data_IF_117916679947
#
_entry.id   IF_117916679947
#
_cell.length_a   1.000
_cell.length_b   1.000
_cell.length_c   1.000
_cell.angle_alpha   90.00
_cell.angle_beta   90.00
_cell.angle_gamma   90.00
#
_symmetry.space_group_name_H-M   'P 1'
#
loop_
_entity.id
_entity.type
_entity.pdbx_description
1 polymer ?
#
# COMPACT_ATOMS: atom_id res chain seq x y z
N UNK A 1 -0.23 8.53 16.63
CA UNK A 1 -2.08 8.71 16.55
C UNK A 1 -2.18 8.52 15.05
N UNK A 2 -3.11 7.59 14.72
CA UNK A 2 -3.72 7.74 13.16
C UNK A 2 -4.73 8.31 12.98
N UNK A 3 -4.46 9.19 11.84
CA UNK A 3 -5.43 10.29 11.31
C UNK A 3 -6.82 9.78 11.23
N UNK A 4 -7.43 10.55 11.22
CA UNK A 4 -8.98 10.22 11.33
C UNK A 4 -9.39 10.39 9.63
N UNK A 5 -10.04 9.16 9.24
CA UNK A 5 -10.38 8.32 7.76
C UNK A 5 -9.53 7.44 6.89
N UNK A 6 -8.61 7.09 8.09
CA UNK A 6 -7.51 5.96 7.75
C UNK A 6 -8.31 4.42 7.73
N UNK A 7 -8.46 4.39 6.97
CA UNK A 7 -9.29 2.65 6.84
C UNK A 7 -7.52 1.65 6.75
N UNK A 8 -8.22 1.36 8.25
CA UNK A 8 -7.09 0.16 8.37
C UNK A 8 -7.35 -1.13 8.27
N UNK A 9 -6.51 -2.24 7.90
CA UNK A 9 -6.72 -3.50 7.79
C UNK A 9 -7.68 -4.35 9.21
N UNK A 10 -8.50 -5.28 8.65
CA UNK A 10 -8.75 -6.17 10.00
C UNK A 10 -7.81 -6.40 10.86
N UNK A 11 -7.75 -6.40 12.28
CA UNK A 11 -6.58 -7.09 13.00
C UNK A 11 -7.26 -8.85 13.06
N UNK A 12 -5.89 -9.74 13.26
CA UNK A 12 -6.74 -10.98 13.56
C UNK A 12 -6.78 -11.60 12.18
N UNK A 13 -7.16 -11.10 11.19
CA UNK A 13 -7.52 -11.86 10.20
C UNK A 13 -6.12 -11.66 8.85
N UNK A 14 -6.30 -13.25 8.30
CA UNK A 14 -5.34 -12.67 7.01
C UNK A 14 -5.25 -11.60 6.24
N UNK A 15 -3.82 -11.04 6.07
CA UNK A 15 -3.54 -10.23 5.57
C UNK A 15 -2.37 -10.05 4.31
N UNK A 16 -1.72 -11.04 4.55
CA UNK A 16 -0.52 -11.08 3.38
C UNK A 16 -1.21 -11.33 2.43
N UNK A 17 -0.40 -11.10 0.99
CA UNK A 17 -0.99 -11.85 -0.18
C UNK A 17 -0.33 -13.41 -0.48
N UNK A 18 0.43 -13.78 -0.20
CA UNK A 18 0.60 -14.89 -0.19
C UNK A 18 0.19 -16.30 0.36
N UNK A 19 -0.94 -15.57 1.19
CA UNK A 19 -2.01 -16.37 2.52
C UNK A 19 -2.95 -16.88 1.55
N UNK A 20 -3.02 -15.64 0.70
CA UNK A 20 -4.17 -15.92 -0.62
C UNK A 20 -4.40 -16.78 -2.34
N UNK A 21 -2.89 -16.73 -1.85
CA UNK A 21 -2.23 -17.72 -3.70
C UNK A 21 -2.86 -18.55 -3.30
N UNK A 22 -3.50 -19.68 -1.96
CA UNK A 22 -3.81 -21.30 -1.85
C UNK A 22 -4.74 -21.52 -1.71
N UNK A 23 -6.03 -20.10 -1.11
CA UNK A 23 -7.41 -20.32 -0.69
C UNK A 23 -8.24 -18.88 -0.73
N UNK A 24 -9.12 -18.64 -1.39
CA UNK A 24 -9.30 -17.75 -1.62
C UNK A 24 -10.24 -17.11 -0.40
N UNK A 25 -10.44 -16.09 0.08
CA UNK A 25 -10.77 -14.93 1.25
C UNK A 25 -12.15 -15.26 1.25
N UNK A 26 -12.59 -16.04 2.37
CA UNK A 26 -14.15 -16.96 3.53
C UNK A 26 -14.58 -16.04 3.72
N UNK A 27 -14.63 -14.59 4.38
CA UNK A 27 -15.39 -13.52 4.51
C UNK A 27 -15.02 -12.31 4.14
N UNK A 28 -16.05 -11.28 4.56
CA UNK A 28 -16.10 -9.75 4.09
C UNK A 28 -14.91 -9.44 4.75
N UNK A 29 -14.40 -9.51 5.99
CA UNK A 29 -13.17 -9.03 6.74
C UNK A 29 -11.72 -9.95 5.83
N UNK A 30 -11.81 -10.90 5.37
CA UNK A 30 -10.92 -11.52 4.83
C UNK A 30 -10.66 -11.05 3.04
N UNK A 31 -11.79 -10.98 2.72
CA UNK A 31 -11.76 -10.21 1.13
C UNK A 31 -10.96 -8.73 1.24
N UNK A 32 -11.70 -7.97 2.45
CA UNK A 32 -11.57 -6.22 2.55
C UNK A 32 -9.79 -5.93 2.93
N UNK A 33 -9.43 -7.01 3.89
CA UNK A 33 -8.11 -7.67 3.70
C UNK A 33 -7.22 -7.33 2.84
N UNK A 34 -7.98 -8.82 2.03
CA UNK A 34 -6.67 -9.30 0.98
C UNK A 34 -6.82 -7.77 -0.17
N UNK A 35 -7.92 -7.28 -0.15
CA UNK A 35 -7.94 -5.74 -1.19
C UNK A 35 -6.65 -4.93 -1.26
N UNK A 36 -6.98 -4.67 0.10
CA UNK A 36 -6.18 -3.65 1.07
C UNK A 36 -5.07 -3.76 0.76
N UNK A 37 -4.25 -5.52 0.95
CA UNK A 37 -2.86 -5.58 1.14
C UNK A 37 -2.53 -5.28 -0.58
N UNK A 38 -3.49 -5.72 -1.57
CA UNK A 38 -3.38 -5.76 -2.87
C UNK A 38 -3.13 -4.67 -3.51
N UNK A 39 -3.61 -3.55 -3.17
CA UNK A 39 -3.45 -2.12 -3.04
C UNK A 39 -2.54 -1.49 -2.79
N UNK A 40 -2.31 -1.75 -1.50
CA UNK A 40 -0.82 -1.81 -0.57
C UNK A 40 0.56 -1.44 -1.64
N UNK A 41 0.64 -3.14 -1.59
CA UNK A 41 1.34 -3.55 -2.24
C UNK A 41 1.42 -2.99 -4.11
N UNK A 42 0.59 -2.07 -4.77
CA UNK A 42 1.03 -2.13 -5.44
C UNK A 42 1.94 -0.26 -5.30
N UNK A 43 1.35 0.36 -4.50
CA UNK A 43 1.59 1.66 -4.41
C UNK A 43 3.28 1.45 -3.81
N UNK A 44 3.56 0.48 -3.14
CA UNK A 44 4.80 -0.03 -2.45
C UNK A 44 5.43 -0.24 -3.55
N UNK A 45 5.32 -1.17 -4.90
CA UNK A 45 5.96 -1.14 -5.49
C UNK A 45 6.51 -0.17 -6.82
N UNK A 46 5.66 0.66 -6.95
CA UNK A 46 5.18 2.28 -7.32
C UNK A 46 6.39 2.83 -6.93
N UNK A 47 6.46 3.34 -5.32
CA UNK A 47 7.24 4.01 -4.96
C UNK A 47 9.05 3.60 -4.73
N UNK A 48 9.07 2.34 -4.72
CA UNK A 48 10.19 1.67 -4.89
C UNK A 48 10.76 1.66 -6.24
N UNK A 49 10.06 1.37 -7.07
CA UNK A 49 10.82 1.86 -8.78
C UNK A 49 11.34 3.26 -8.59
N UNK A 50 10.22 4.26 -7.99
CA UNK A 50 10.33 5.05 -8.49
C UNK A 50 11.90 6.06 -7.28
N UNK A 51 11.98 5.40 -5.98
CA UNK A 51 13.10 5.20 -5.30
C UNK A 51 14.39 4.84 -5.80
N UNK A 52 14.07 4.03 -6.62
CA UNK A 52 15.15 3.45 -7.29
C UNK A 52 15.75 3.85 -8.42
N UNK A 53 15.37 4.53 -9.26
CA UNK A 53 15.46 5.31 -10.62
C UNK A 53 16.22 6.81 -10.13
N UNK A 54 15.25 6.85 -9.40
CA UNK A 54 15.76 8.62 -8.90
C UNK A 54 16.11 8.72 -7.25
N UNK A 55 17.32 8.47 -6.93
CA UNK A 55 17.62 8.48 -5.50
C UNK A 55 17.67 10.13 -4.92
N UNK A 56 17.20 10.51 -5.62
CA UNK A 56 16.91 11.95 -5.00
C UNK A 56 15.48 12.10 -3.99
N UNK A 57 14.78 11.33 -4.27
CA UNK A 57 13.63 11.01 -3.50
C UNK A 57 13.51 9.75 -2.85
N UNK A 58 15.10 9.31 -2.61
CA UNK A 58 15.10 7.93 -1.81
C UNK A 58 15.91 8.11 -0.63
N UNK A 59 16.22 9.44 -0.31
CA UNK A 59 17.25 9.84 0.74
C UNK A 59 16.37 10.07 2.18
N UNK A 60 17.13 9.46 3.20
CA UNK A 60 16.70 9.07 4.70
C UNK A 60 16.89 10.63 5.32
N UNK A 61 17.73 11.57 5.12
CA UNK A 61 17.94 12.75 5.43
C UNK A 61 16.51 13.38 5.20
N UNK A 62 16.34 14.80 5.98
CA UNK A 62 15.60 15.96 5.35
C UNK A 62 16.52 16.42 4.43
N UNK A 63 15.87 17.19 3.38
CA UNK A 63 15.98 17.59 2.42
C UNK A 63 16.33 19.12 2.84
N UNK A 64 17.64 19.85 2.61
CA UNK A 64 17.76 21.13 2.42
C UNK A 64 16.73 21.81 1.63
N UNK A 65 15.86 21.64 0.65
CA UNK A 65 14.64 22.05 0.30
C UNK A 65 13.00 22.19 0.67
N UNK A 66 12.71 23.52 0.38
CA UNK A 66 10.87 23.67 0.97
C UNK A 66 10.45 22.14 0.43
N UNK A 67 8.94 22.61 0.98
CA UNK A 67 7.81 21.24 0.54
C UNK A 67 7.53 21.44 -0.64
N UNK A 68 7.77 22.61 -1.06
CA UNK A 68 7.11 22.81 -2.56
C UNK A 68 7.65 22.49 -3.68
N UNK A 69 9.94 22.72 -3.12
CA UNK A 69 10.35 22.52 -4.28
C UNK A 69 10.29 20.13 -3.97
N UNK A 70 10.57 19.64 -2.92
CA UNK A 70 9.92 18.62 -2.84
C UNK A 70 9.17 18.27 -3.50
N UNK A 71 8.04 18.84 -3.69
CA UNK A 71 6.88 17.90 -4.02
C UNK A 71 7.13 18.17 -5.20
N UNK A 72 7.81 19.13 -5.86
CA UNK A 72 7.81 19.53 -7.56
C UNK A 72 9.03 18.52 -8.29
N UNK A 73 10.18 18.10 -7.21
CA UNK A 73 10.44 17.26 -7.54
C UNK A 73 9.90 15.43 -7.78
N UNK A 74 9.01 15.53 -6.81
CA UNK A 74 8.28 13.92 -6.92
C UNK A 74 7.53 14.30 -8.59
N UNK A 75 7.06 15.13 -8.52
CA UNK A 75 6.05 15.43 -10.35
C UNK A 75 6.84 14.90 -10.76
N UNK A 76 7.91 15.92 -11.03
CA UNK A 76 8.87 15.67 -12.37
C UNK A 76 9.72 14.60 -12.59
N UNK A 77 9.85 13.52 -11.45
CA UNK A 77 9.88 12.29 -11.32
C UNK A 77 8.97 11.32 -11.75
N UNK A 78 7.80 11.49 -11.57
CA UNK A 78 6.66 10.86 -12.24
C UNK A 78 6.73 11.24 -13.65
N UNK A 79 6.89 12.65 -13.71
CA UNK A 79 6.47 12.65 -15.29
C UNK A 79 7.72 12.08 -16.41
N UNK A 80 9.03 12.09 -15.68
CA UNK A 80 10.47 11.19 -16.52
C UNK A 80 9.97 10.05 -16.82
N UNK A 81 9.61 9.09 -15.33
CA UNK A 81 8.93 7.88 -14.87
C UNK A 81 8.32 7.63 -16.56
N UNK A 82 6.98 8.17 -15.95
CA UNK A 82 5.50 7.72 -17.31
C UNK A 82 6.15 8.01 -18.84
N UNK A 83 7.30 8.93 -19.12
CA UNK A 83 8.08 9.05 -20.33
C UNK A 83 9.16 8.04 -20.41
N UNK A 84 9.94 7.37 -19.82
CA UNK A 84 10.87 6.43 -19.73
C UNK A 84 10.14 5.03 -20.18
N UNK A 85 8.79 4.38 -19.18
CA UNK A 85 8.22 3.78 -19.66
C UNK A 85 7.43 3.73 -21.10
N UNK A 86 7.31 4.30 -21.35
CA UNK A 86 7.27 4.38 -23.38
C UNK A 86 8.09 4.56 -24.22
N UNK A 87 9.91 4.87 -23.54
CA UNK A 87 10.73 4.98 -24.49
C UNK A 87 12.11 3.69 -24.19
N UNK A 88 12.27 3.74 -23.03
CA UNK A 88 12.91 2.92 -22.49
C UNK A 88 12.79 2.48 -21.13
N UNK A 89 12.57 1.42 -21.49
CA UNK A 89 11.86 0.48 -19.97
C UNK A 89 13.09 -0.21 -19.52
N UNK A 90 13.52 0.11 -18.41
CA UNK A 90 14.21 -0.20 -17.47
C UNK A 90 13.70 -1.43 -16.90
N UNK A 91 13.75 -2.34 -16.93
CA UNK A 91 13.00 -4.16 -16.43
C UNK A 91 13.86 -4.17 -15.25
N UNK A 92 15.26 -4.03 -15.06
CA UNK A 92 16.04 -4.87 -14.38
C UNK A 92 15.33 -3.54 -12.13
N UNK A 93 15.13 -2.80 -12.76
CA UNK A 93 14.78 -2.03 -11.94
C UNK A 93 13.46 -2.29 -10.88
N UNK A 94 12.51 -3.02 -11.76
CA UNK A 94 11.22 -3.16 -11.82
C UNK A 94 11.62 -4.90 -11.07
N UNK A 95 12.45 -5.28 -11.44
CA UNK A 95 12.49 -6.75 -11.11
C UNK A 95 13.55 -6.88 -9.58
N UNK A 96 14.10 -5.62 -9.24
CA UNK A 96 14.73 -5.50 -8.12
C UNK A 96 13.50 -5.03 -7.11
N UNK A 97 12.90 -4.13 -7.13
CA UNK A 97 11.50 -3.59 -6.17
C UNK A 97 10.77 -5.30 -5.52
N UNK A 98 10.31 -5.76 -7.40
CA UNK A 98 9.26 -7.13 -6.87
C UNK A 98 10.22 -8.18 -5.94
N UNK A 99 11.19 -8.43 -6.00
CA UNK A 99 12.14 -9.01 -5.37
C UNK A 99 12.44 -8.60 -3.73
N UNK A 100 12.63 -7.64 -3.33
CA UNK A 100 12.77 -6.98 -2.40
C UNK A 100 11.34 -7.46 -1.53
N UNK A 101 9.97 -6.44 -1.85
CA UNK A 101 8.71 -6.63 -1.68
C UNK A 101 8.35 -7.98 -1.16
N UNK A 102 8.75 -9.10 -1.92
CA UNK A 102 8.64 -10.25 -1.47
C UNK A 102 9.23 -10.94 -0.65
N UNK A 103 10.57 -10.07 0.02
CA UNK A 103 10.88 -10.48 0.75
C UNK A 103 10.47 -9.66 2.50
N UNK A 104 10.21 -8.34 2.06
CA UNK A 104 9.74 -7.80 3.46
C UNK A 104 7.96 -8.32 4.23
N UNK A 105 7.62 -9.01 2.74
CA UNK A 105 6.07 -9.70 3.56
C UNK A 105 6.07 -10.57 4.74
N UNK A 106 7.69 -11.04 5.41
CA UNK A 106 7.36 -12.19 6.06
C UNK A 106 8.04 -11.73 7.72
N UNK A 107 7.87 -10.43 7.35
CA UNK A 107 8.46 -9.52 8.86
C UNK A 107 7.04 -8.31 9.12
N UNK A 108 6.06 -8.74 9.39
CA UNK A 108 5.12 -7.47 10.07
C UNK A 108 4.91 -8.07 11.54
N UNK A 109 5.20 -7.95 12.29
CA UNK A 109 4.47 -7.95 13.80
C UNK A 109 3.28 -6.98 14.03
N UNK A 110 2.86 -7.32 14.14
CA UNK A 110 1.43 -6.64 14.94
C UNK A 110 1.36 -5.84 16.26
N UNK A 111 1.82 -4.67 15.97
CA UNK A 111 2.03 -3.78 17.21
C UNK A 111 0.58 -3.84 17.83
N UNK A 112 0.48 -4.11 18.86
CA UNK A 112 -0.56 -3.81 19.59
C UNK A 112 -0.41 -2.57 20.55
N UNK A 113 -1.34 -1.57 19.88
CA UNK A 113 -2.05 -0.18 20.74
C UNK A 113 -3.11 -0.50 20.26
N UNK A 114 -4.35 -0.18 21.55
CA UNK A 114 -5.39 -0.40 21.90
C UNK A 114 -5.77 1.42 21.45
N UNK A 115 -7.23 1.28 20.73
CA UNK A 115 -7.64 2.52 20.78
C UNK A 115 -8.74 3.29 21.27
N UNK A 116 -8.37 4.17 22.18
CA UNK A 116 -9.72 4.82 22.58
C UNK A 116 -9.94 5.73 21.79
N UNK A 117 -10.90 6.57 21.15
CA UNK A 117 -11.50 7.41 20.29
C UNK A 117 -12.60 6.97 19.71
N UNK A 118 -14.04 7.91 19.89
CA UNK A 118 -15.13 7.94 18.69
C UNK A 118 -14.59 8.01 17.36
N UNK A 119 -13.37 8.46 16.52
CA UNK A 119 -13.35 8.35 15.26
C UNK A 119 -12.80 7.18 14.86
N UNK A 120 -12.50 6.16 15.95
CA UNK A 120 -12.12 4.42 15.10
C UNK A 120 -12.97 4.61 15.04
N UNK A 121 -14.43 4.66 15.65
CA UNK A 121 -15.81 4.23 15.39
C UNK A 121 -16.19 4.20 14.26
N UNK A 122 -16.08 5.56 13.91
CA UNK A 122 -16.14 5.71 12.39
C UNK A 122 -16.08 5.44 11.08
N UNK A 123 -14.54 5.63 11.22
CA UNK A 123 -13.33 4.91 10.36
C UNK A 123 -14.23 3.05 10.35
N UNK A 124 -14.34 2.29 11.69
CA UNK A 124 -14.08 1.48 11.43
C UNK A 124 -15.76 0.75 10.80
N UNK A 125 -17.10 1.58 11.04
CA UNK A 125 -18.07 1.88 10.72
C UNK A 125 -18.02 1.64 9.27
N UNK A 126 -17.34 2.81 8.18
CA UNK A 126 -17.18 2.73 6.89
C UNK A 126 -16.37 1.30 6.22
N UNK A 127 -15.45 0.99 7.40
CA UNK A 127 -14.85 -0.02 6.81
C UNK A 127 -15.63 -0.92 6.71
N UNK A 128 -16.55 -1.37 7.95
CA UNK A 128 -17.47 -2.78 8.01
C UNK A 128 -18.50 -2.41 6.57
N UNK A 129 -18.99 -0.96 6.42
CA UNK A 129 -19.84 -0.87 5.24
C UNK A 129 -19.27 -1.40 3.83
N UNK A 130 -17.92 -1.22 3.24
CA UNK A 130 -17.04 -0.97 2.72
C UNK A 130 -16.90 -2.58 1.99
N UNK A 131 -16.71 -3.41 3.54
CA UNK A 131 -16.21 -4.78 3.61
C UNK A 131 -17.37 -5.73 3.13
N UNK A 132 -18.78 -5.08 3.34
CA UNK A 132 -20.53 -6.10 3.31
C UNK A 132 -20.59 -5.58 1.88
N UNK A 133 -20.07 -4.53 1.16
CA UNK A 133 -20.77 -4.34 -0.38
C UNK A 133 -19.65 -4.93 -1.34
N UNK A 134 -18.09 -4.99 -0.81
CA UNK A 134 -17.49 -5.85 -1.32
C UNK A 134 -17.46 -7.10 -1.86
N UNK A 135 -18.36 -7.62 -0.50
CA UNK A 135 -18.60 -9.22 -0.25
C UNK A 135 -19.82 -9.36 -1.27
N UNK A 136 -20.81 -8.48 -0.99
CA UNK A 136 -22.01 -8.69 -1.92
C UNK A 136 -21.49 -9.20 -3.21
N UNK A 137 -20.37 -8.22 -3.88
CA UNK A 137 -20.09 -8.05 -5.40
C UNK A 137 -19.53 -9.40 -6.02
N UNK A 138 -18.16 -9.73 -4.68
CA UNK A 138 -17.65 -11.11 -4.54
C UNK A 138 -18.06 -11.99 -4.76
N UNK A 139 -19.72 -12.51 -3.74
CA UNK A 139 -20.51 -13.48 -3.85
C UNK A 139 -21.62 -14.12 -5.25
N UNK A 140 -21.39 -12.32 -6.38
CA UNK A 140 -22.19 -12.83 -7.74
C UNK A 140 -21.83 -13.16 -8.87
N UNK A 141 -20.12 -12.84 -8.70
CA UNK A 141 -19.09 -13.07 -9.16
C UNK A 141 -18.95 -14.48 -9.87
#
# INVERSE_FOLDING_TARGET
MLKPGILTPYRGVRYHLKEYSMREPQNPKELFNHRHSSLRNVIERCFGVLKKRFPIIAGDTEPYYSFETMRDIFLACCILHNYLMGVDVDQSIIDAVDRELLQEQSIDRSHSNQPHDEEYRHASLLRDNIAFEMWNVYQSL
#
